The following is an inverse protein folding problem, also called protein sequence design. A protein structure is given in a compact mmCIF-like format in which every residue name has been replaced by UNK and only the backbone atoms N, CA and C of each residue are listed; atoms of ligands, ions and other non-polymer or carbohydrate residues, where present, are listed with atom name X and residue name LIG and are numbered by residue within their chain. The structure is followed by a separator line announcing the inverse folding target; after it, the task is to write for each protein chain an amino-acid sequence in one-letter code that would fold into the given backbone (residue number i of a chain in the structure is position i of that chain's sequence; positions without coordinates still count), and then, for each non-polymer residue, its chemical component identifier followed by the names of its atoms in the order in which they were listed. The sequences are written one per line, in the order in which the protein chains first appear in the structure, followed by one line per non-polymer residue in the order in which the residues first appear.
data_IF_831526724601
#
_entry.id   IF_831526724601
#
_cell.length_a   1.000
_cell.length_b   1.000
_cell.length_c   1.000
_cell.angle_alpha   90.00
_cell.angle_beta   90.00
_cell.angle_gamma   90.00
#
_symmetry.space_group_name_H-M   'P 1'
#
loop_
_entity.id
_entity.type
_entity.pdbx_description
1 polymer ?
#
# COMPACT_ATOMS: atom_id res chain seq x y z
N UNK A 1 -7.02 -4.39 19.57
CA UNK A 1 -6.99 -3.84 18.44
C UNK A 1 -6.60 -4.77 17.13
N UNK A 2 -7.35 -5.67 16.31
CA UNK A 2 -7.08 -6.72 15.00
C UNK A 2 -7.44 -6.03 13.93
N UNK A 3 -6.18 -6.41 12.90
CA UNK A 3 -6.47 -5.87 11.99
C UNK A 3 -6.55 -7.11 10.70
N UNK A 4 -7.37 -6.99 9.61
CA UNK A 4 -7.08 -8.03 8.54
C UNK A 4 -6.72 -7.04 7.14
N UNK A 5 -5.64 -7.51 7.17
CA UNK A 5 -5.08 -6.60 5.71
C UNK A 5 -4.35 -7.40 4.56
N UNK A 6 -5.41 -7.20 3.39
CA UNK A 6 -5.50 -7.49 2.38
C UNK A 6 -4.32 -6.52 1.58
N UNK A 7 -3.42 -7.57 1.07
CA UNK A 7 -2.83 -6.69 -0.37
C UNK A 7 -2.05 -7.36 -1.17
N UNK A 8 -1.51 -6.73 -2.30
CA UNK A 8 -0.99 -7.45 -3.54
C UNK A 8 1.03 -7.87 -2.94
N UNK A 9 1.30 -8.23 -1.98
CA UNK A 9 3.01 -8.01 -1.25
C UNK A 9 3.70 -8.95 -1.90
N UNK A 10 2.95 -9.92 -2.25
CA UNK A 10 4.00 -10.91 -3.12
C UNK A 10 3.82 -10.44 -4.50
N UNK A 11 4.27 -9.36 -5.31
CA UNK A 11 4.12 -9.18 -6.37
C UNK A 11 5.77 -8.51 -6.27
N UNK A 12 6.66 -8.41 -5.77
CA UNK A 12 7.55 -7.85 -5.87
C UNK A 12 8.14 -6.34 -6.72
N UNK A 13 6.80 -5.64 -6.83
CA UNK A 13 6.65 -3.94 -6.89
C UNK A 13 6.71 -3.12 -5.99
N UNK A 14 7.09 -1.78 -6.47
CA UNK A 14 6.82 -0.69 -5.11
C UNK A 14 5.85 -0.64 -4.42
N UNK A 15 4.31 -0.96 -5.20
CA UNK A 15 2.95 -1.27 -4.53
C UNK A 15 3.23 -2.41 -3.24
N UNK A 16 4.15 -3.43 -3.76
CA UNK A 16 3.71 -4.53 -2.76
C UNK A 16 5.05 -4.35 -1.96
N UNK A 17 5.75 -3.32 -1.92
CA UNK A 17 6.87 -3.02 -1.13
C UNK A 17 6.14 -1.82 0.06
N UNK A 18 5.08 -1.09 -0.27
CA UNK A 18 4.35 -0.35 0.51
C UNK A 18 3.44 -1.29 1.26
N UNK A 19 3.24 -2.34 1.05
CA UNK A 19 2.12 -3.19 1.51
C UNK A 19 2.76 -4.21 2.46
N UNK A 20 3.86 -4.32 2.77
CA UNK A 20 4.98 -5.16 3.43
C UNK A 20 5.43 -4.08 4.59
N UNK A 21 5.75 -2.61 3.95
CA UNK A 21 6.09 -1.89 4.98
C UNK A 21 4.87 -1.16 6.01
N UNK A 22 3.29 -1.03 5.38
CA UNK A 22 2.63 -0.96 7.04
C UNK A 22 2.26 -2.18 7.10
N UNK A 23 2.48 -3.02 6.90
CA UNK A 23 2.04 -4.53 7.87
C UNK A 23 2.55 -4.29 8.71
N UNK A 24 4.23 -4.07 8.53
CA UNK A 24 5.26 -3.97 9.40
C UNK A 24 5.47 -3.22 10.28
N UNK A 25 5.12 -2.07 9.81
CA UNK A 25 4.89 -0.27 10.87
C UNK A 25 3.72 -1.12 11.90
N UNK A 26 2.50 -1.13 11.93
CA UNK A 26 1.18 -1.85 12.43
C UNK A 26 1.59 -2.89 13.34
N UNK A 27 2.31 -4.10 12.83
CA UNK A 27 2.92 -4.94 14.26
C UNK A 27 3.60 -4.24 14.81
N UNK A 28 4.64 -3.17 14.42
CA UNK A 28 5.71 -2.76 15.25
C UNK A 28 5.24 -1.90 16.70
N UNK A 29 4.05 -1.21 16.44
CA UNK A 29 3.52 -0.85 17.32
C UNK A 29 2.65 -1.48 17.95
N UNK A 30 2.48 -2.78 17.93
CA UNK A 30 1.42 -3.61 19.00
C UNK A 30 -0.13 -3.34 18.23
N UNK A 31 -0.15 -3.46 17.12
CA UNK A 31 -1.53 -3.61 16.52
C UNK A 31 -0.95 -5.10 16.17
N UNK A 32 -2.71 -6.38 16.60
CA UNK A 32 -2.60 -7.40 16.42
C UNK A 32 -2.87 -7.77 14.33
N UNK A 33 -2.02 -8.08 13.74
CA UNK A 33 -2.22 -7.91 12.42
C UNK A 33 -2.47 -9.50 12.12
N UNK A 34 -3.68 -9.70 11.36
CA UNK A 34 -3.52 -11.15 10.16
C UNK A 34 -3.01 -10.23 9.00
N UNK A 35 -2.63 -10.77 7.53
CA UNK A 35 -2.38 -10.30 6.22
C UNK A 35 -2.90 -11.04 5.60
N UNK A 36 -3.04 -11.12 4.53
CA UNK A 36 -3.78 -11.98 3.49
C UNK A 36 -3.12 -11.65 2.14
N UNK A 37 -2.64 -12.14 1.29
CA UNK A 37 -1.96 -11.72 -0.28
C UNK A 37 -3.14 -12.03 -1.42
N UNK A 38 -3.48 -11.12 -2.22
CA UNK A 38 -4.18 -11.20 -2.92
C UNK A 38 -3.30 -11.36 -4.39
N UNK A 39 -3.08 -12.14 -4.84
CA UNK A 39 -1.88 -12.55 -6.11
C UNK A 39 -2.34 -11.59 -7.75
N UNK A 40 -1.99 -11.08 -8.32
CA UNK A 40 -2.22 -10.33 -9.71
C UNK A 40 -1.35 -11.37 -10.29
N UNK A 41 -0.45 -11.79 -10.30
CA UNK A 41 0.55 -12.06 -11.33
C UNK A 41 0.88 -13.44 -11.43
N UNK A 42 0.31 -14.56 -10.01
CA UNK A 42 0.55 -15.20 -10.04
C UNK A 42 2.33 -15.45 -9.37
N UNK A 43 2.96 -14.29 -9.25
CA UNK A 43 4.41 -14.27 -8.67
C UNK A 43 4.23 -15.05 -7.14
N UNK A 44 5.41 -15.11 -6.48
CA UNK A 44 6.00 -15.32 -5.43
C UNK A 44 7.20 -14.79 -5.12
N UNK A 45 7.31 -13.69 -4.56
CA UNK A 45 8.80 -12.79 -4.12
C UNK A 45 8.68 -13.36 -2.72
N UNK A 46 10.33 -13.55 -2.40
CA UNK A 46 10.79 -13.73 -0.98
C UNK A 46 10.41 -12.28 -0.27
N UNK A 47 9.42 -12.85 0.78
CA UNK A 47 8.80 -12.30 1.97
C UNK A 47 9.78 -12.18 3.37
N UNK A 48 9.81 -10.55 4.01
CA UNK A 48 10.78 -10.61 5.38
C UNK A 48 9.87 -11.89 5.93
N UNK A 49 10.73 -12.36 6.82
CA UNK A 49 9.97 -14.00 8.07
C UNK A 49 8.73 -13.32 8.82
N UNK A 50 8.85 -11.94 9.23
CA UNK A 50 7.72 -11.57 9.70
C UNK A 50 6.04 -11.67 9.34
N UNK A 51 6.45 -11.16 7.77
CA UNK A 51 5.14 -11.28 7.03
C UNK A 51 4.79 -12.52 6.91
N UNK A 52 5.32 -13.23 6.70
CA UNK A 52 5.32 -15.00 6.89
C UNK A 52 4.75 -15.76 8.43
N UNK A 53 5.23 -15.30 9.73
CA UNK A 53 4.25 -15.63 10.72
C UNK A 53 2.96 -14.75 10.55
N UNK A 54 2.84 -13.54 10.04
CA UNK A 54 1.46 -12.81 9.87
C UNK A 54 0.29 -13.22 9.32
N UNK A 55 1.17 -14.20 8.21
CA UNK A 55 -0.05 -14.41 7.12
C UNK A 55 -0.60 -15.76 8.16
N UNK A 56 0.17 -16.84 9.04
CA UNK A 56 -0.88 -17.54 9.79
C UNK A 56 -1.82 -17.07 10.78
N UNK A 57 -1.66 -15.72 10.96
CA UNK A 57 -2.33 -15.09 12.31
C UNK A 57 -3.69 -16.01 11.78
N UNK A 58 -5.15 -15.74 12.83
CA UNK A 58 -6.38 -15.98 12.46
C UNK A 58 -6.20 -14.91 12.29
N UNK A 59 -7.78 -14.91 10.80
CA UNK A 59 -8.65 -14.13 10.46
C UNK A 59 -9.95 -13.48 11.42
N UNK A 60 -10.49 -14.26 12.26
CA UNK A 60 -11.07 -14.59 12.78
C UNK A 60 -11.25 -13.51 14.36
N UNK A 61 -12.36 -12.82 14.46
CA UNK A 61 -12.35 -11.87 15.47
C UNK A 61 -11.53 -9.99 14.92
N UNK A 62 -11.09 -10.23 13.73
CA UNK A 62 -10.30 -8.89 13.18
C UNK A 62 -11.70 -7.47 13.35
N UNK A 63 -11.34 -6.57 14.23
CA UNK A 63 -12.03 -5.48 13.98
C UNK A 63 -12.10 -4.90 12.63
N UNK A 64 -11.28 -4.46 12.08
CA UNK A 64 -10.97 -3.85 10.55
C UNK A 64 -10.63 -4.61 9.66
N UNK A 65 -11.06 -4.41 8.59
CA UNK A 65 -10.41 -4.83 7.57
C UNK A 65 -9.98 -3.75 6.15
N UNK A 66 -8.59 -3.93 6.36
CA UNK A 66 -7.72 -2.98 5.24
C UNK A 66 -7.53 -3.71 3.92
N UNK A 67 -7.87 -2.79 3.19
CA UNK A 67 -7.68 -3.29 1.83
C UNK A 67 -6.64 -2.30 0.82
N UNK A 68 -5.83 -3.09 0.59
CA UNK A 68 -4.69 -2.40 -0.23
C UNK A 68 -4.47 -3.03 -1.25
N UNK A 69 -5.33 -2.81 -2.39
CA UNK A 69 -5.68 -3.39 -3.07
C UNK A 69 -6.29 -2.57 -4.53
N UNK A 70 -5.79 -2.93 -6.12
CA UNK A 70 -6.26 -2.28 -6.70
C UNK A 70 -7.69 -1.91 -6.90
N UNK A 71 -7.89 -0.63 -7.06
CA UNK A 71 -9.57 0.05 -6.84
C UNK A 71 -10.28 -1.34 -7.08
N UNK A 72 -10.63 -1.77 -8.69
CA UNK A 72 -11.82 -2.76 -9.31
C UNK A 72 -11.63 -4.39 -7.65
N UNK A 73 -10.47 -4.64 -7.40
CA UNK A 73 -10.69 -5.48 -6.08
C UNK A 73 -11.43 -5.17 -4.67
N UNK A 74 -11.88 -3.99 -4.52
CA UNK A 74 -12.33 -3.26 -3.59
C UNK A 74 -13.52 -4.18 -3.19
N UNK A 75 -14.03 -4.39 -1.97
CA UNK A 75 -15.42 -4.82 -1.87
C UNK A 75 -15.76 -4.37 -0.59
N UNK A 76 -17.20 -4.46 -0.42
CA UNK A 76 -17.79 -3.98 1.34
C UNK A 76 -17.63 -5.43 1.56
N UNK A 77 -17.05 -5.73 2.62
CA UNK A 77 -16.62 -7.13 3.31
C UNK A 77 -17.88 -6.73 4.89
N UNK A 78 -18.56 -7.68 5.08
CA UNK A 78 -19.33 -7.90 6.70
C UNK A 78 -18.31 -8.39 7.54
N UNK A 79 -19.13 -7.91 8.52
CA UNK A 79 -18.41 -8.66 9.73
C UNK A 79 -17.21 -7.74 10.64
N UNK A 80 -16.47 -6.47 9.68
CA UNK A 80 -16.30 -5.91 10.44
C UNK A 80 -16.37 -4.57 10.82
N UNK A 81 -15.70 -3.95 12.20
CA UNK A 81 -16.47 -2.26 12.44
C UNK A 81 -15.80 -1.68 11.10
N UNK A 82 -15.00 -2.01 10.81
CA UNK A 82 -14.60 -0.84 9.32
C UNK A 82 -14.00 -1.11 8.26
N UNK A 83 -14.14 -1.44 7.26
CA UNK A 83 -13.91 -1.33 5.78
C UNK A 83 -13.02 0.24 5.41
N UNK A 84 -11.83 -0.63 5.30
CA UNK A 84 -10.90 0.55 4.34
C UNK A 84 -10.13 0.25 3.09
N UNK A 85 -10.41 1.20 2.29
CA UNK A 85 -9.77 0.90 1.23
C UNK A 85 -8.30 1.70 1.21
N UNK A 86 -7.14 1.44 0.71
CA UNK A 86 -5.99 1.65 0.43
C UNK A 86 -5.49 2.06 -1.12
N UNK A 87 -5.21 2.87 -1.72
CA UNK A 87 -4.92 2.79 -2.68
C UNK A 87 -4.06 3.77 -3.50
N UNK A 88 -2.86 3.55 -4.25
CA UNK A 88 -2.76 5.00 -5.21
C UNK A 88 -2.71 5.14 -6.48
N UNK A 89 -3.04 6.34 -7.07
CA UNK A 89 -3.00 6.63 -8.68
C UNK A 89 -2.69 7.79 -8.71
N UNK A 90 -2.56 7.63 -10.09
CA UNK A 90 -1.39 8.77 -11.08
C UNK A 90 -2.66 9.76 -11.71
N UNK A 91 -3.89 9.34 -11.29
CA UNK A 91 -5.17 9.96 -12.38
C UNK A 91 -5.65 11.60 -11.82
N UNK A 92 -5.70 12.68 -12.58
CA UNK A 92 -6.24 13.50 -12.02
C UNK A 92 -7.97 13.65 -11.75
N UNK A 93 -8.41 13.22 -12.38
CA UNK A 93 -9.73 12.87 -12.80
C UNK A 93 -10.39 11.18 -12.50
N UNK A 94 -11.35 10.55 -11.52
CA UNK A 94 -11.58 9.05 -11.68
C UNK A 94 -12.70 9.04 -11.33
N UNK A 95 -13.99 9.91 -11.89
CA UNK A 95 -15.04 10.03 -12.03
C UNK A 95 -15.91 8.78 -12.82
N UNK A 96 -15.14 8.75 -14.37
CA UNK A 96 -15.30 8.43 -15.20
C UNK A 96 -14.85 7.13 -15.13
N UNK A 97 -14.05 5.97 -14.11
CA UNK A 97 -13.34 5.33 -13.70
C UNK A 97 -14.51 3.98 -14.10
N UNK A 98 -14.82 2.88 -14.21
CA UNK A 98 -15.27 1.61 -14.03
C UNK A 98 -15.41 1.10 -12.39
N UNK A 99 -14.10 1.18 -12.08
CA UNK A 99 -14.09 0.64 -10.36
C UNK A 99 -14.12 1.97 -9.13
N UNK A 100 -14.50 3.09 -10.12
CA UNK A 100 -15.06 4.33 -8.98
C UNK A 100 -16.15 3.97 -7.69
N UNK A 101 -17.22 2.91 -8.27
CA UNK A 101 -17.77 2.26 -7.67
C UNK A 101 -17.41 1.05 -6.42
N UNK A 102 -16.51 0.85 -6.59
CA UNK A 102 -16.05 -0.24 -5.73
C UNK A 102 -15.46 0.68 -4.24
N UNK A 103 -14.94 1.91 -4.36
CA UNK A 103 -14.51 2.70 -3.62
C UNK A 103 -15.46 3.35 -2.84
N UNK A 104 -16.74 3.37 -3.31
CA UNK A 104 -17.93 3.94 -2.24
C UNK A 104 -18.96 2.62 -1.44
N UNK A 105 -18.02 1.14 -1.47
CA UNK A 105 -18.78 -0.14 -0.86
C UNK A 105 -18.17 0.11 0.69
N UNK A 106 -16.63 0.97 0.85
CA UNK A 106 -15.90 1.47 2.30
C UNK A 106 -16.63 2.14 3.15
N UNK A 107 -16.29 1.74 3.96
CA UNK A 107 -16.47 3.16 5.28
C UNK A 107 -15.03 3.89 5.25
N UNK A 108 -14.07 4.02 5.03
CA UNK A 108 -13.12 5.20 4.64
C UNK A 108 -12.08 4.55 3.19
N UNK A 109 -11.86 5.09 2.78
CA UNK A 109 -10.77 5.58 1.65
C UNK A 109 -9.49 6.72 2.27
N UNK A 110 -8.15 5.60 1.92
CA UNK A 110 -6.94 6.42 2.38
C UNK A 110 -6.18 6.20 0.91
N UNK A 111 -5.56 7.14 1.03
CA UNK A 111 -4.77 7.37 -0.22
C UNK A 111 -3.14 8.19 0.11
N UNK A 112 -1.81 8.16 -0.59
CA UNK A 112 -0.85 8.49 -0.28
C UNK A 112 -0.61 10.01 -0.10
N UNK A 113 -1.21 10.83 -0.59
CA UNK A 113 -1.10 12.14 -1.06
C UNK A 113 -2.14 12.78 -1.13
N UNK A 114 -1.92 14.54 -0.99
CA UNK A 114 -3.20 14.94 -1.00
C UNK A 114 -3.19 15.48 -2.12
N UNK A 115 -3.35 15.22 -3.76
CA UNK A 115 -3.12 15.47 -4.63
C UNK A 115 -4.29 14.29 -5.14
N UNK A 116 -3.96 13.05 -5.15
CA UNK A 116 -4.89 12.11 -5.15
C UNK A 116 -6.62 12.17 -4.13
N UNK A 117 -6.01 13.16 -2.92
CA UNK A 117 -7.21 13.24 -1.90
C UNK A 117 -8.19 14.11 -2.51
N UNK A 118 -7.39 14.98 -3.18
CA UNK A 118 -8.13 16.51 -4.19
C UNK A 118 -8.60 15.76 -5.31
N UNK A 119 -8.01 15.05 -5.97
CA UNK A 119 -8.67 14.41 -7.03
C UNK A 119 -10.11 13.77 -6.33
N UNK A 120 -10.19 12.66 -6.01
CA UNK A 120 -11.38 11.74 -5.01
C UNK A 120 -12.66 13.15 -4.92
N UNK A 121 -12.31 13.70 -4.21
CA UNK A 121 -12.74 14.59 -3.51
C UNK A 121 -13.49 15.70 -4.42
N UNK A 122 -12.62 16.12 -5.36
CA UNK A 122 -13.49 16.71 -6.88
C UNK A 122 -14.34 16.04 -7.20
N UNK A 123 -14.24 14.68 -7.59
CA UNK A 123 -15.06 13.66 -8.39
C UNK A 123 -16.63 13.51 -7.40
N UNK A 124 -16.25 13.73 -6.46
CA UNK A 124 -17.49 13.59 -5.60
C UNK A 124 -17.43 12.52 -4.75
N UNK A 125 -16.25 11.68 -4.95
CA UNK A 125 -16.73 10.70 -3.65
C UNK A 125 -16.86 10.63 -2.27
N UNK A 126 -18.15 10.02 -2.14
CA UNK A 126 -18.55 10.68 -0.79
C UNK A 126 -18.46 8.79 -0.04
N UNK A 127 -18.00 8.56 0.74
CA UNK A 127 -17.62 7.27 1.29
C UNK A 127 -18.09 7.88 3.20
N UNK A 128 -18.07 7.08 4.41
CA UNK A 128 -19.01 7.03 5.75
C UNK A 128 -18.57 7.91 6.94
N UNK A 129 -17.01 7.29 6.37
CA UNK A 129 -16.05 8.04 7.71
C UNK A 129 -14.97 8.71 6.89
N UNK A 130 -15.20 9.17 5.83
CA UNK A 130 -14.61 10.22 4.89
C UNK A 130 -12.89 9.61 4.00
N UNK A 131 -12.79 10.33 3.41
CA UNK A 131 -11.42 10.63 2.69
C UNK A 131 -10.11 10.52 3.92
N UNK A 132 -8.53 9.98 3.71
CA UNK A 132 -7.52 10.60 4.23
C UNK A 132 -6.40 10.70 3.81
N UNK A 133 -5.72 11.60 3.76
CA UNK A 133 -4.35 11.26 3.10
C UNK A 133 -3.62 10.46 4.20
N UNK A 134 -3.01 9.18 3.75
CA UNK A 134 -2.29 8.82 4.74
C UNK A 134 -1.02 8.20 3.85
N UNK A 135 0.55 8.63 4.10
CA UNK A 135 1.53 8.94 3.34
C UNK A 135 1.85 6.93 3.51
N UNK A 136 2.94 6.56 2.47
CA UNK A 136 3.78 5.83 2.66
C UNK A 136 4.65 5.60 3.72
N UNK A 137 4.59 4.53 4.87
CA UNK A 137 5.68 4.44 5.68
C UNK A 137 6.82 3.68 4.79
N UNK A 138 8.21 4.12 6.03
CA UNK A 138 9.00 3.30 5.72
C UNK A 138 10.23 3.03 6.80
N UNK A 139 10.57 2.20 6.76
CA UNK A 139 11.35 2.56 8.39
C UNK A 139 13.22 2.71 7.49
N UNK A 140 13.41 3.75 8.16
CA UNK A 140 14.26 4.73 7.60
C UNK A 140 15.86 4.57 8.10
N UNK A 141 15.64 3.86 9.17
CA UNK A 141 17.42 3.29 9.62
C UNK A 141 17.55 2.52 8.57
N UNK A 142 17.51 1.59 7.37
CA UNK A 142 18.20 1.38 6.45
C UNK A 142 19.21 2.43 5.86
N UNK A 143 18.39 4.52 5.47
CA UNK A 143 18.93 4.86 5.18
C UNK A 143 20.20 5.37 5.79
N UNK A 144 20.12 5.22 7.07
CA UNK A 144 21.68 5.74 7.70
C UNK A 144 22.46 5.22 8.44
N UNK A 145 22.36 4.23 7.63
CA UNK A 145 24.12 3.16 7.47
C UNK A 145 24.49 3.83 6.50
N UNK A 146 26.03 4.34 6.66
CA UNK A 146 27.23 4.63 5.85
C UNK A 146 27.16 3.92 4.30
N UNK A 147 26.98 3.85 3.23
CA UNK A 147 27.16 3.49 2.14
C UNK A 147 28.81 3.79 1.74
N UNK A 148 29.23 2.81 0.86
CA UNK A 148 30.14 3.31 0.16
C UNK A 148 30.03 4.02 -0.97
N UNK A 149 30.85 4.87 -1.31
CA UNK A 149 30.51 5.57 -2.30
C UNK A 149 30.37 5.02 -3.90
N UNK A 150 29.33 4.97 -4.64
CA UNK A 150 29.47 3.87 -6.24
C UNK A 150 31.00 4.80 -7.04
N UNK A 151 32.06 4.26 -7.02
CA UNK A 151 33.34 4.78 -8.05
C UNK A 151 32.91 3.96 -8.98
N UNK A 152 32.69 4.84 -10.44
CA UNK A 152 32.77 4.71 -11.68
C UNK A 152 33.65 5.34 -12.34
N UNK A 153 35.00 4.48 -12.40
CA UNK A 153 36.09 5.38 -13.02
C UNK A 153 36.02 6.26 -14.21
N UNK A 154 34.86 6.35 -15.65
CA UNK A 154 34.61 6.62 -16.54
C UNK A 154 34.15 7.94 -16.33
N UNK A 155 33.05 8.48 -15.06
CA UNK A 155 32.63 9.47 -14.92
C UNK A 155 32.96 10.16 -13.95
N UNK A 156 34.70 9.71 -13.24
CA UNK A 156 35.28 10.63 -11.98
C UNK A 156 35.67 11.91 -12.74
N UNK A 157 35.00 13.31 -11.67
CA UNK A 157 35.08 14.43 -11.69
C UNK A 157 34.14 15.01 -12.69
N UNK A 158 33.22 14.46 -12.79
CA UNK A 158 31.90 14.63 -13.73
C UNK A 158 31.04 15.16 -12.54
N UNK A 159 29.81 15.39 -12.75
CA UNK A 159 28.48 15.46 -12.21
C UNK A 159 27.53 14.25 -12.14
N UNK A 160 27.24 13.74 -11.66
CA UNK A 160 26.25 12.43 -11.48
C UNK A 160 25.47 12.82 -11.13
N UNK A 161 24.25 12.34 -12.19
CA UNK A 161 22.74 12.32 -12.26
C UNK A 161 22.36 10.47 -12.12
N UNK A 162 21.21 10.21 -11.65
CA UNK A 162 20.45 8.78 -11.28
C UNK A 162 19.41 8.95 -11.97
N UNK A 163 19.07 7.91 -12.19
CA UNK A 163 17.62 8.11 -12.81
C UNK A 163 17.35 6.19 -12.50
N UNK A 164 16.43 6.31 -11.84
CA UNK A 164 15.85 4.70 -11.57
C UNK A 164 14.59 4.58 -12.06
N UNK A 165 14.38 3.64 -13.60
CA UNK A 165 13.15 3.53 -13.89
C UNK A 165 13.08 2.40 -14.37
N UNK A 166 11.88 1.75 -14.42
CA UNK A 166 11.67 0.08 -15.42
C UNK A 166 11.79 0.68 -17.00
N UNK A 167 12.72 0.33 -17.54
CA UNK A 167 13.01 0.16 -18.66
C UNK A 167 12.29 -0.30 -20.00
N UNK A 168 11.39 -1.35 -19.53
CA UNK A 168 10.98 -2.01 -19.97
C UNK A 168 9.18 -1.77 -20.26
N UNK A 169 8.82 -0.66 -19.85
CA UNK A 169 7.66 0.16 -20.21
C UNK A 169 7.56 1.00 -21.92
#
# INVERSE_FOLDING_TARGET
MKVLYFGHYKEGTGWAQAAIDYILAMDSVGIDVACRNISLTGADYPMPDRILELENNPTFGSDYCIQHLLPHHIVGAGGFKKNVAYFAGETTTIRNQPWFVHLQQVDEVWVPNVDLWQSLSSDGLVVPNGLRVLPHTKDISTYSQKCEDINIPEISGKFKFYYIADLNE
#
